data_IF_875123753889
#
_entry.id   IF_875123753889
#
_cell.length_a   1.000
_cell.length_b   1.000
_cell.length_c   1.000
_cell.angle_alpha   90.00
_cell.angle_beta   90.00
_cell.angle_gamma   90.00
#
_symmetry.space_group_name_H-M   'P 1'
#
loop_
_entity.id
_entity.type
_entity.pdbx_description
1 polymer ?
#
# COMPACT_ATOMS: atom_id res chain seq x y z
N UNK A 1 -11.00 13.90 -10.80
CA UNK A 1 -11.14 12.52 -10.42
C UNK A 1 -9.39 12.04 -9.49
N UNK A 2 -8.06 12.60 -9.48
CA UNK A 2 -7.14 12.11 -9.10
C UNK A 2 -7.24 12.75 -7.36
N UNK A 3 -7.87 13.99 -7.24
CA UNK A 3 -7.98 14.57 -6.02
C UNK A 3 -8.72 13.97 -4.97
N UNK A 4 -9.63 13.02 -5.75
CA UNK A 4 -11.08 12.89 -4.74
C UNK A 4 -10.08 11.28 -4.48
N UNK A 5 -9.76 10.56 -5.25
CA UNK A 5 -8.93 9.36 -4.48
C UNK A 5 -7.67 9.21 -3.73
N UNK A 6 -7.08 10.34 -4.01
CA UNK A 6 -5.90 10.52 -2.79
C UNK A 6 -6.61 11.16 -1.81
N UNK A 7 -7.58 11.90 -1.76
CA UNK A 7 -8.42 11.79 -0.50
C UNK A 7 -9.35 10.61 0.44
N UNK A 8 -9.34 9.76 -0.58
CA UNK A 8 -9.87 8.68 -0.09
C UNK A 8 -9.04 8.10 0.79
N UNK A 9 -7.83 8.12 0.10
CA UNK A 9 -6.45 7.17 0.12
C UNK A 9 -5.71 7.83 2.24
N UNK A 10 -6.03 8.68 2.20
CA UNK A 10 -5.30 9.66 3.36
C UNK A 10 -6.98 9.52 4.12
N UNK A 11 -8.24 9.74 4.12
CA UNK A 11 -9.03 9.12 4.96
C UNK A 11 -8.97 7.98 5.51
N UNK A 12 -8.76 6.94 4.69
CA UNK A 12 -8.76 5.51 5.07
C UNK A 12 -7.35 5.59 5.84
N UNK A 13 -6.19 6.10 5.58
CA UNK A 13 -4.97 5.97 6.42
C UNK A 13 -5.10 6.26 7.53
N UNK A 14 -5.59 7.92 7.95
CA UNK A 14 -5.16 8.84 9.14
C UNK A 14 -5.91 9.80 9.37
N UNK A 15 -7.00 10.00 8.48
CA UNK A 15 -7.85 11.19 8.61
C UNK A 15 -8.90 10.62 9.60
N UNK A 16 -10.17 10.07 8.54
CA UNK A 16 -11.05 9.27 9.34
C UNK A 16 -10.84 9.14 10.84
N UNK A 17 -12.12 8.92 11.47
CA UNK A 17 -11.87 8.49 12.89
C UNK A 17 -11.51 6.91 12.77
N UNK A 18 -12.41 6.06 11.89
CA UNK A 18 -12.08 5.30 11.87
C UNK A 18 -10.74 4.60 10.75
N UNK A 19 -9.69 5.59 10.65
CA UNK A 19 -8.82 5.07 9.57
C UNK A 19 -7.74 4.29 10.46
N UNK A 20 -7.02 3.78 9.88
CA UNK A 20 -5.98 2.88 10.02
C UNK A 20 -5.20 3.34 11.59
N UNK A 21 -4.51 4.22 11.49
CA UNK A 21 -3.71 5.41 12.37
C UNK A 21 -4.50 5.36 13.71
N UNK A 22 -6.13 5.94 13.40
CA UNK A 22 -6.91 6.66 14.69
C UNK A 22 -7.21 4.69 15.37
N UNK A 23 -7.27 4.06 14.71
CA UNK A 23 -7.82 2.71 15.19
C UNK A 23 -7.00 2.19 16.01
N UNK A 24 -5.20 2.57 15.78
CA UNK A 24 -4.44 1.80 16.53
C UNK A 24 -3.31 2.49 17.12
N UNK A 25 -4.39 3.78 17.61
CA UNK A 25 -4.32 4.97 18.51
C UNK A 25 -3.55 4.29 19.87
N UNK A 26 -4.26 3.39 20.49
CA UNK A 26 -3.31 2.65 22.29
C UNK A 26 -2.30 2.00 21.51
N UNK A 27 -1.64 2.18 20.62
CA UNK A 27 -0.37 1.52 20.28
C UNK A 27 1.01 2.89 20.49
N UNK A 28 1.92 2.60 21.39
CA UNK A 28 2.78 3.70 21.95
C UNK A 28 3.92 3.25 20.97
N UNK A 29 4.14 4.30 20.17
CA UNK A 29 5.50 4.46 19.13
C UNK A 29 4.77 3.85 18.14
N UNK A 30 3.82 3.67 17.63
CA UNK A 30 2.98 3.26 16.37
C UNK A 30 4.19 3.56 14.97
N UNK A 31 4.67 4.25 14.51
CA UNK A 31 5.63 4.51 13.81
C UNK A 31 6.59 3.29 13.72
N UNK A 32 6.91 2.50 14.62
CA UNK A 32 8.29 1.58 14.94
C UNK A 32 7.39 -0.07 14.25
N UNK A 33 5.87 0.07 14.05
CA UNK A 33 5.10 -1.05 14.01
C UNK A 33 4.58 -1.35 12.40
N UNK A 34 4.36 0.69 12.02
CA UNK A 34 3.55 0.56 10.42
C UNK A 34 4.03 1.82 9.86
N UNK A 35 4.00 2.22 9.07
CA UNK A 35 4.77 2.85 8.03
C UNK A 35 4.20 3.13 6.85
N UNK A 36 3.88 3.99 5.80
CA UNK A 36 3.67 4.76 4.78
C UNK A 36 4.40 4.51 3.75
N UNK A 37 4.81 4.22 2.85
CA UNK A 37 5.54 5.20 1.40
C UNK A 37 5.00 5.25 0.69
N UNK A 38 5.36 6.12 -0.50
CA UNK A 38 5.44 6.65 -1.96
C UNK A 38 6.75 6.90 -2.46
N UNK A 39 6.51 6.08 -3.60
CA UNK A 39 7.55 6.10 -4.54
C UNK A 39 7.71 7.71 -5.35
N UNK A 40 8.74 8.40 -5.18
CA UNK A 40 9.00 9.50 -6.28
C UNK A 40 10.28 10.10 -6.76
N UNK A 41 9.88 10.31 -7.87
CA UNK A 41 10.87 10.49 -8.64
C UNK A 41 11.77 11.93 -8.76
N UNK A 42 13.13 12.54 -8.91
CA UNK A 42 13.40 13.52 -8.65
C UNK A 42 14.17 14.21 -9.67
N UNK A 43 13.96 15.45 -10.28
CA UNK A 43 14.87 16.04 -11.61
C UNK A 43 14.57 17.48 -11.32
N UNK A 44 15.35 18.00 -12.55
CA UNK A 44 15.38 19.61 -12.33
C UNK A 44 14.40 20.16 -13.94
N UNK A 45 13.83 21.15 -13.69
CA UNK A 45 13.16 21.72 -15.38
C UNK A 45 13.81 22.75 -14.87
N UNK A 46 14.33 23.42 -16.21
CA UNK A 46 14.94 25.14 -16.03
C UNK A 46 16.09 25.28 -15.01
N UNK A 47 16.60 24.48 -13.84
CA UNK A 47 17.10 24.56 -13.03
C UNK A 47 16.19 24.49 -11.68
N UNK A 48 15.03 24.46 -11.74
CA UNK A 48 14.09 24.36 -10.45
C UNK A 48 14.01 22.66 -10.21
N UNK A 49 14.78 22.39 -9.09
CA UNK A 49 13.84 20.76 -8.61
C UNK A 49 13.08 20.81 -8.55
N UNK A 50 12.33 19.42 -9.26
CA UNK A 50 10.82 19.05 -9.47
C UNK A 50 11.04 17.36 -8.90
N UNK A 51 9.88 17.26 -8.39
CA UNK A 51 9.55 15.90 -8.00
C UNK A 51 7.87 15.26 -8.50
N UNK A 52 7.78 14.56 -8.87
CA UNK A 52 6.61 13.52 -9.37
C UNK A 52 6.67 12.49 -8.40
N UNK A 53 5.42 11.72 -8.67
CA UNK A 53 5.06 10.14 -7.68
C UNK A 53 5.45 9.65 -8.71
N UNK A 54 5.95 8.47 -8.77
CA UNK A 54 5.70 7.33 -9.10
C UNK A 54 4.35 6.69 -8.90
N UNK A 55 3.66 5.83 -10.13
CA UNK A 55 2.55 4.93 -9.34
C UNK A 55 2.83 4.03 -9.21
N UNK A 56 3.05 3.14 -8.09
CA UNK A 56 3.44 1.74 -8.02
C UNK A 56 1.67 0.63 -8.43
N UNK A 57 1.89 0.25 -9.41
CA UNK A 57 0.93 -0.49 -9.57
C UNK A 57 1.19 -2.29 -9.39
N UNK A 58 1.93 -2.17 -8.70
CA UNK A 58 2.61 -3.99 -8.10
C UNK A 58 2.21 -4.21 -7.00
N UNK A 59 1.38 -5.48 -6.84
CA UNK A 59 1.24 -5.71 -5.75
C UNK A 59 1.45 -7.19 -4.79
N UNK A 60 2.66 -6.97 -4.12
CA UNK A 60 3.26 -7.35 -3.29
C UNK A 60 3.24 -7.78 -2.03
N UNK A 61 3.28 -8.76 -1.44
CA UNK A 61 3.12 -9.13 0.28
C UNK A 61 4.52 -10.10 0.49
N UNK A 62 5.29 -9.69 1.53
CA UNK A 62 6.00 -10.54 2.34
C UNK A 62 5.99 -10.49 3.52
N UNK A 63 5.92 -11.84 3.83
CA UNK A 63 5.42 -12.05 5.52
C UNK A 63 6.79 -13.18 5.81
N UNK A 64 7.24 -12.14 6.97
CA UNK A 64 8.53 -12.94 7.67
C UNK A 64 9.30 -13.58 7.26
N UNK A 65 10.12 -13.02 6.04
CA UNK A 65 10.46 -13.18 4.83
C UNK A 65 10.73 -14.98 4.67
N UNK A 66 9.72 -15.57 4.59
CA UNK A 66 8.58 -16.69 4.65
C UNK A 66 8.01 -16.78 3.11
N UNK A 67 6.74 -16.23 3.31
CA UNK A 67 5.89 -16.31 2.31
C UNK A 67 5.69 -14.62 1.46
N UNK A 68 6.05 -15.31 0.24
CA UNK A 68 5.88 -14.24 -1.20
C UNK A 68 4.16 -14.68 -1.40
N UNK A 69 3.67 -13.31 -1.41
CA UNK A 69 2.24 -13.09 -2.06
C UNK A 69 2.64 -12.55 -3.43
N UNK A 70 2.11 -12.62 -4.88
CA UNK A 70 2.52 -11.77 -5.78
C UNK A 70 0.95 -12.02 -6.43
N UNK A 71 0.46 -10.47 -7.04
CA UNK A 71 -1.37 -11.19 -7.69
C UNK A 71 -1.74 -9.76 -8.32
N UNK A 72 -2.73 -9.39 -8.81
CA UNK A 72 -3.54 -8.66 -9.39
C UNK A 72 -4.50 -8.17 -8.21
N UNK A 73 -4.49 -8.29 -7.21
CA UNK A 73 -5.53 -8.03 -6.40
C UNK A 73 -5.35 -6.86 -5.80
N UNK A 74 -5.91 -5.37 -5.09
CA UNK A 74 -6.20 -4.34 -4.45
C UNK A 74 -6.20 -4.58 -3.14
N UNK A 75 -6.34 -4.32 -1.94
CA UNK A 75 -6.84 -3.81 -1.02
C UNK A 75 -7.84 -2.98 -1.00
N UNK A 76 -9.10 -3.45 -1.63
CA UNK A 76 -10.18 -2.79 -1.73
C UNK A 76 -11.28 -3.40 -2.32
N UNK A 77 -12.36 -3.07 -2.18
CA UNK A 77 -13.98 -3.86 -2.14
C UNK A 77 -13.82 -4.29 -3.86
N UNK A 78 -13.23 -3.53 -4.69
CA UNK A 78 -12.89 -4.53 -6.35
C UNK A 78 -12.38 -5.60 -5.96
N UNK A 79 -11.10 -5.93 -5.86
CA UNK A 79 -10.84 -7.26 -5.49
C UNK A 79 -10.71 -7.89 -4.96
N UNK A 80 -11.29 -7.55 -3.50
CA UNK A 80 -11.91 -8.27 -2.25
C UNK A 80 -13.64 -9.27 -2.33
N UNK A 81 -14.71 -8.03 -2.92
CA UNK A 81 -15.35 -8.65 -2.59
C UNK A 81 -16.10 -9.46 -3.59
N UNK A 82 -15.31 -10.27 -4.30
CA UNK A 82 -15.67 -11.27 -5.88
C UNK A 82 -16.96 -10.79 -6.77
N UNK A 83 -17.53 -9.60 -6.59
CA UNK A 83 -18.86 -9.36 -6.97
C UNK A 83 -18.28 -8.76 -8.51
N UNK A 84 -16.89 -8.00 -8.75
CA UNK A 84 -16.59 -7.23 -9.64
C UNK A 84 -15.39 -7.45 -10.23
N UNK A 85 -13.86 -7.74 -9.80
CA UNK A 85 -12.95 -8.10 -10.56
C UNK A 85 -12.32 -9.53 -10.10
N UNK A 86 -12.08 -9.81 -11.36
CA UNK A 86 -11.46 -11.12 -11.21
C UNK A 86 -10.47 -10.76 -10.86
N UNK A 87 -9.59 -11.86 -9.87
CA UNK A 87 -8.02 -11.78 -9.44
C UNK A 87 -7.43 -12.86 -9.52
N UNK A 88 -5.94 -12.74 -9.76
CA UNK A 88 -5.12 -13.95 -10.08
C UNK A 88 -3.87 -13.71 -9.15
N UNK A 89 -3.69 -14.46 -7.54
CA UNK A 89 -2.36 -14.27 -6.72
C UNK A 89 -1.55 -15.89 -7.36
N UNK A 90 0.30 -15.65 -6.78
CA UNK A 90 0.71 -16.73 -6.78
C UNK A 90 1.14 -16.62 -5.78
N UNK A 91 1.60 -17.69 -5.13
CA UNK A 91 1.62 -18.01 -3.38
C UNK A 91 2.92 -18.69 -3.53
N UNK A 92 3.99 -18.20 -3.17
CA UNK A 92 5.76 -18.73 -2.74
C UNK A 92 5.70 -19.03 -1.09
N UNK A 93 6.20 -19.84 -1.01
CA UNK A 93 6.53 -20.32 0.17
C UNK A 93 8.02 -20.89 0.30
N UNK A 94 8.68 -20.41 1.04
CA UNK A 94 9.75 -21.00 1.29
C UNK A 94 10.32 -22.26 2.52
N UNK A 95 10.09 -23.34 2.30
CA UNK A 95 10.45 -24.49 2.95
C UNK A 95 11.67 -24.83 3.39
N UNK A 96 12.30 -23.71 4.19
CA UNK A 96 13.89 -24.50 5.20
C UNK A 96 13.68 -25.80 5.48
N UNK A 97 14.21 -26.03 4.27
CA UNK A 97 14.64 -27.85 4.80
C UNK A 97 15.36 -28.11 6.61
N UNK A 98 14.91 -28.63 7.14
CA UNK A 98 15.24 -28.84 8.49
C UNK A 98 16.96 -29.45 8.32
#
# INVERSE_FOLDING_TARGET
>A
MLRVQVNHIYDTICRDKHSILQSLNYIKNLGDYIQFYTLRTHGTIHNIPVTEIVYVHSKLMIIDDRVVLIGSANINDRSMMGSRDSEIAVVIEDQKKQ
#
